data_IF_480545778100
#
_entry.id   IF_480545778100
#
_cell.length_a   1.000
_cell.length_b   1.000
_cell.length_c   1.000
_cell.angle_alpha   90.00
_cell.angle_beta   90.00
_cell.angle_gamma   90.00
#
_symmetry.space_group_name_H-M   'P 1'
#
loop_
_entity.id
_entity.type
_entity.pdbx_description
1 polymer ?
#
# COMPACT_ATOMS: atom_id res chain seq x y z
N UNK A 1 -5.46 -10.82 19.94
CA UNK A 1 -5.05 -9.65 18.33
C UNK A 1 -4.02 -11.09 17.77
N UNK A 2 -4.53 -10.64 16.55
CA UNK A 2 -3.17 -11.73 15.36
C UNK A 2 -2.61 -10.41 14.77
N UNK A 3 -1.21 -11.00 14.98
CA UNK A 3 -0.31 -10.54 14.92
C UNK A 3 -0.26 -10.55 13.09
N UNK A 4 0.75 -9.37 12.68
CA UNK A 4 1.15 -9.11 11.34
C UNK A 4 1.95 -10.12 10.79
N UNK A 5 1.94 -10.64 9.50
CA UNK A 5 2.73 -11.98 8.96
C UNK A 5 3.01 -11.51 7.43
N UNK A 6 4.32 -11.03 7.45
CA UNK A 6 4.73 -10.39 6.19
C UNK A 6 4.87 -11.76 5.70
N UNK A 7 4.64 -11.12 3.98
CA UNK A 7 4.87 -12.91 3.52
C UNK A 7 5.56 -12.31 1.71
N UNK A 8 6.48 -12.67 0.81
CA UNK A 8 6.69 -12.31 -0.34
C UNK A 8 6.34 -13.50 -1.19
N UNK A 9 6.72 -13.53 -2.97
CA UNK A 9 6.28 -14.74 -3.46
C UNK A 9 7.87 -14.89 -3.83
N UNK A 10 8.25 -16.11 -4.03
CA UNK A 10 9.56 -16.55 -4.73
C UNK A 10 9.10 -17.11 -5.92
N UNK A 11 8.33 -16.60 -6.60
CA UNK A 11 8.39 -16.91 -7.85
C UNK A 11 9.23 -16.48 -8.91
N UNK A 12 9.69 -18.02 -9.97
CA UNK A 12 10.59 -17.57 -10.97
C UNK A 12 10.38 -16.57 -12.25
N UNK A 13 9.82 -15.78 -11.67
CA UNK A 13 9.74 -14.63 -12.54
C UNK A 13 10.44 -13.17 -11.88
N UNK A 14 10.43 -12.00 -13.04
CA UNK A 14 11.20 -11.09 -12.67
C UNK A 14 10.29 -9.65 -11.62
N UNK A 15 9.66 -10.42 -10.77
CA UNK A 15 8.50 -9.55 -10.39
C UNK A 15 7.95 -10.31 -9.04
N UNK A 16 8.33 -10.11 -7.59
CA UNK A 16 7.72 -10.50 -6.59
C UNK A 16 6.67 -9.30 -5.81
N UNK A 17 5.68 -10.42 -4.82
CA UNK A 17 4.87 -9.55 -3.95
C UNK A 17 5.44 -9.49 -3.13
N UNK A 18 5.41 -8.39 -2.28
CA UNK A 18 5.39 -8.30 -0.66
C UNK A 18 4.32 -7.72 -0.17
N UNK A 19 3.67 -8.17 0.64
CA UNK A 19 2.67 -8.14 1.73
C UNK A 19 3.16 -7.16 2.51
N UNK A 20 2.92 -5.94 3.03
CA UNK A 20 3.11 -5.11 3.67
C UNK A 20 2.35 -4.50 4.49
N UNK A 21 0.98 -4.51 4.12
CA UNK A 21 0.08 -4.67 5.60
C UNK A 21 -1.21 -5.39 5.06
N UNK A 22 -2.63 -6.10 6.41
CA UNK A 22 -3.16 -6.32 6.57
C UNK A 22 -4.35 -6.08 6.97
N UNK A 23 -5.80 -6.27 6.87
CA UNK A 23 -7.01 -5.70 7.85
C UNK A 23 -7.75 -4.24 6.90
N UNK A 24 -8.19 -3.99 7.60
CA UNK A 24 -8.43 -2.47 7.33
C UNK A 24 -9.64 -1.98 8.56
N UNK A 25 -9.47 -0.80 8.97
CA UNK A 25 -10.27 0.06 9.79
C UNK A 25 -11.47 0.72 9.24
N UNK A 26 -11.82 0.78 7.72
CA UNK A 26 -12.82 1.15 7.19
C UNK A 26 -14.35 0.54 7.27
N UNK A 27 -15.38 0.97 7.65
CA UNK A 27 -16.74 0.33 7.74
C UNK A 27 -17.21 0.96 6.32
N UNK A 28 -17.00 0.18 5.34
CA UNK A 28 -17.53 0.51 4.23
C UNK A 28 -18.80 0.03 3.74
N UNK A 29 -19.98 -0.21 3.49
CA UNK A 29 -21.02 -0.86 3.85
C UNK A 29 -21.20 -1.89 3.07
N UNK A 30 -20.29 -2.61 1.94
CA UNK A 30 -20.30 -3.84 1.26
C UNK A 30 -19.14 -4.51 1.16
N UNK A 31 -18.37 -3.92 2.20
CA UNK A 31 -17.00 -4.60 2.70
C UNK A 31 -17.03 -5.45 3.70
N UNK A 32 -16.67 -6.89 3.22
CA UNK A 32 -16.64 -7.72 4.87
C UNK A 32 -15.10 -8.25 5.19
N UNK A 33 -14.14 -7.30 4.85
CA UNK A 33 -12.89 -7.40 5.16
C UNK A 33 -12.17 -7.14 6.83
N UNK A 34 -13.11 -6.79 7.35
CA UNK A 34 -12.93 -6.13 8.49
C UNK A 34 -13.64 -7.10 9.35
N UNK A 35 -14.32 -7.86 9.00
CA UNK A 35 -14.84 -9.11 9.88
C UNK A 35 -14.06 -9.93 9.59
N UNK A 36 -13.46 -10.34 8.01
CA UNK A 36 -12.73 -11.32 8.40
C UNK A 36 -10.95 -11.53 8.29
N UNK A 37 -10.51 -10.43 8.26
CA UNK A 37 -9.24 -10.26 8.41
C UNK A 37 -8.78 -9.01 9.51
N UNK A 38 -10.12 -7.94 10.27
CA UNK A 38 -9.72 -7.78 11.52
C UNK A 38 -9.13 -6.57 11.33
N UNK A 39 -8.68 -5.54 11.83
CA UNK A 39 -8.35 -4.20 11.97
C UNK A 39 -7.38 -4.20 11.40
N UNK A 40 -6.69 -3.04 10.78
CA UNK A 40 -5.29 -2.25 9.74
C UNK A 40 -3.90 -2.86 10.75
N UNK A 41 -3.56 -3.49 10.21
CA UNK A 41 -2.09 -3.76 11.07
C UNK A 41 -1.08 -4.08 9.92
N UNK A 42 0.80 -3.43 10.15
CA UNK A 42 1.68 -3.86 9.18
C UNK A 42 2.29 -4.37 10.22
N UNK A 43 4.11 -4.39 9.45
CA UNK A 43 5.20 -4.72 9.94
C UNK A 43 5.98 -3.28 10.18
N UNK A 44 7.33 -2.88 10.78
CA UNK A 44 7.73 -1.93 11.39
C UNK A 44 8.82 -1.75 9.47
N UNK A 45 9.00 -0.60 9.36
CA UNK A 45 10.19 -0.16 8.37
C UNK A 45 11.60 -0.81 7.91
N UNK A 46 11.70 -1.01 9.16
CA UNK A 46 13.07 -1.89 9.41
C UNK A 46 13.00 -3.75 8.54
N UNK A 47 11.90 -4.04 9.33
CA UNK A 47 11.34 -5.55 8.88
C UNK A 47 11.17 -5.72 7.37
N UNK A 48 10.36 -4.76 6.73
CA UNK A 48 9.71 -4.81 5.36
C UNK A 48 11.08 -4.35 4.27
N UNK A 49 11.66 -3.46 4.62
CA UNK A 49 13.37 -3.03 3.98
C UNK A 49 14.11 -4.14 4.40
N UNK A 50 14.50 -5.50 5.80
CA UNK A 50 14.93 -6.58 5.28
C UNK A 50 14.24 -7.67 4.56
N UNK A 51 13.03 -7.30 4.51
CA UNK A 51 12.17 -8.47 3.53
C UNK A 51 12.92 -7.66 1.81
N UNK A 52 12.58 -6.82 1.43
CA UNK A 52 12.96 -6.17 0.49
C UNK A 52 14.13 -6.42 0.00
N UNK A 53 15.12 -6.09 0.80
CA UNK A 53 16.67 -6.81 0.46
C UNK A 53 16.98 -7.91 0.29
N UNK A 54 16.12 -8.97 0.64
CA UNK A 54 16.13 -10.31 0.22
C UNK A 54 15.91 -10.58 -0.90
N UNK A 55 14.24 -10.43 -1.46
CA UNK A 55 14.06 -10.27 -2.89
C UNK A 55 14.66 -9.85 -3.57
N UNK A 56 15.84 -8.82 -3.54
CA UNK A 56 16.81 -8.28 -4.27
C UNK A 56 18.05 -9.20 -4.30
N UNK A 57 18.08 -9.98 -3.44
CA UNK A 57 18.99 -11.38 -3.67
C UNK A 57 18.46 -12.44 -4.66
N UNK A 58 17.37 -12.23 -5.01
CA UNK A 58 16.70 -13.41 -5.94
C UNK A 58 16.79 -12.42 -7.61
N UNK A 59 16.20 -13.51 -8.34
CA UNK A 59 16.04 -12.76 -9.42
C UNK A 59 15.10 -11.86 -10.11
N UNK A 60 14.64 -11.15 -9.13
CA UNK A 60 13.21 -10.22 -8.92
C UNK A 60 13.71 -8.88 -9.56
N UNK A 61 13.34 -8.27 -10.10
CA UNK A 61 13.48 -6.56 -10.57
C UNK A 61 12.96 -5.89 -10.17
N UNK A 62 11.18 -6.47 -9.83
CA UNK A 62 10.54 -5.46 -9.25
C UNK A 62 9.55 -6.22 -8.15
N UNK A 63 8.94 -4.88 -7.14
CA UNK A 63 8.52 -5.17 -6.04
C UNK A 63 7.12 -4.66 -6.22
N UNK A 64 5.92 -5.55 -6.10
CA UNK A 64 4.51 -5.07 -5.84
C UNK A 64 4.33 -5.02 -4.35
N UNK A 65 4.00 -3.61 -3.85
CA UNK A 65 3.91 -4.00 -2.63
C UNK A 65 2.24 -4.28 -2.89
N UNK A 66 1.92 -4.86 -1.70
CA UNK A 66 0.56 -5.47 -0.91
C UNK A 66 -0.01 -5.41 -0.47
N UNK A 67 -1.60 -5.18 0.02
CA UNK A 67 -2.31 -5.28 1.24
C UNK A 67 -3.75 -4.94 0.71
N UNK A 68 -4.55 -4.84 2.29
CA UNK A 68 -5.72 -4.57 1.83
C UNK A 68 -5.88 -3.16 1.91
N UNK A 69 -5.19 -2.37 2.58
CA UNK A 69 -5.57 -0.91 2.12
C UNK A 69 -4.01 -0.29 2.63
N UNK A 70 -2.72 -0.47 1.56
CA UNK A 70 -1.93 0.18 1.78
C UNK A 70 -0.98 1.45 2.49
N UNK A 71 -2.48 2.24 2.61
CA UNK A 71 -2.36 3.53 2.87
C UNK A 71 -2.46 3.92 4.40
N UNK A 72 -2.76 2.52 4.84
CA UNK A 72 -2.72 2.55 5.84
C UNK A 72 -1.72 1.91 6.93
N UNK A 73 -0.61 1.60 6.43
CA UNK A 73 0.45 1.44 6.94
C UNK A 73 1.09 1.97 7.59
N UNK A 74 1.19 1.04 9.21
CA UNK A 74 1.90 2.34 10.15
C UNK A 74 0.71 2.49 11.13
N UNK A 75 -0.66 2.63 10.54
CA UNK A 75 -1.61 3.49 11.19
C UNK A 75 -1.38 2.98 13.07
N UNK A 76 -0.76 2.22 13.20
CA UNK A 76 -0.90 1.72 15.25
C UNK A 76 0.58 2.11 15.75
N UNK A 77 1.58 2.92 15.19
CA UNK A 77 2.97 2.97 15.51
C UNK A 77 2.91 4.56 15.18
N UNK A 78 4.35 4.37 14.93
CA UNK A 78 5.29 6.12 14.67
C UNK A 78 5.18 6.20 13.21
N UNK A 79 5.48 5.04 12.68
CA UNK A 79 6.00 4.85 11.16
C UNK A 79 4.42 5.40 10.46
N UNK A 80 4.75 5.27 8.86
CA UNK A 80 3.71 5.79 8.18
C UNK A 80 4.14 5.37 6.83
N UNK A 81 3.18 5.07 5.66
CA UNK A 81 3.31 4.55 4.12
C UNK A 81 4.55 4.96 3.78
N UNK A 82 4.17 6.50 3.59
CA UNK A 82 5.25 7.47 2.81
C UNK A 82 6.66 7.63 3.52
N UNK A 83 6.76 7.10 4.77
CA UNK A 83 8.34 6.68 5.82
C UNK A 83 8.87 5.59 4.74
N UNK A 84 7.90 4.33 4.63
CA UNK A 84 8.30 3.29 3.95
C UNK A 84 8.60 3.69 2.78
N UNK A 85 7.92 4.20 1.51
CA UNK A 85 8.71 4.29 0.30
C UNK A 85 9.85 4.89 0.39
N UNK A 86 10.05 5.86 1.11
CA UNK A 86 11.47 6.36 1.17
C UNK A 86 12.43 5.43 1.67
N UNK A 87 12.08 4.84 2.41
CA UNK A 87 13.12 3.52 2.86
C UNK A 87 13.22 2.66 1.65
N UNK A 88 12.31 2.19 1.01
CA UNK A 88 12.22 1.20 -0.33
C UNK A 88 13.19 1.54 -1.28
N UNK A 89 13.12 3.14 -1.44
CA UNK A 89 13.17 3.49 -2.12
C UNK A 89 15.31 3.27 -2.74
N UNK A 90 15.68 3.64 -0.90
CA UNK A 90 17.57 3.09 -1.35
C UNK A 90 17.66 1.78 -0.72
N UNK A 91 16.75 0.94 -1.57
CA UNK A 91 16.90 -0.95 -1.66
C UNK A 91 17.42 -1.05 -2.85
N UNK A 92 19.10 -1.76 -2.67
CA UNK A 92 20.03 -1.66 -4.04
C UNK A 92 19.55 -3.27 -4.76
N UNK A 93 19.36 -3.45 -5.85
CA UNK A 93 19.19 -4.79 -6.48
C UNK A 93 17.41 -4.75 -7.19
N UNK A 94 16.54 -3.88 -6.27
CA UNK A 94 14.76 -3.41 -7.16
C UNK A 94 15.17 -2.63 -8.15
N UNK A 95 14.72 -2.47 -9.08
CA UNK A 95 14.96 -1.70 -10.05
C UNK A 95 13.00 -0.88 -10.26
N UNK A 96 12.42 -1.36 -9.76
CA UNK A 96 11.21 -1.00 -9.55
C UNK A 96 10.31 -1.41 -8.46
N UNK A 97 9.60 -0.73 -7.99
CA UNK A 97 8.46 -0.84 -6.62
C UNK A 97 7.31 -0.19 -7.32
N UNK A 98 5.85 -1.23 -6.89
CA UNK A 98 4.75 -0.87 -7.63
C UNK A 98 3.78 -0.58 -6.84
N UNK A 99 2.97 0.39 -6.17
CA UNK A 99 2.01 0.44 -4.98
C UNK A 99 0.60 0.17 -5.98
N UNK A 100 0.31 -1.08 -4.97
CA UNK A 100 -1.52 -1.39 -5.32
C UNK A 100 -2.43 -0.79 -4.71
N UNK A 101 -3.39 -1.35 -4.29
CA UNK A 101 -4.01 -0.40 -4.09
C UNK A 101 -3.87 0.49 -2.81
N UNK A 102 -4.92 1.66 -3.12
CA UNK A 102 -4.67 2.73 -1.94
C UNK A 102 -5.90 3.84 -2.00
N UNK A 103 -5.93 3.91 -1.14
CA UNK A 103 -7.54 4.79 -0.73
C UNK A 103 -6.86 6.64 -1.58
N UNK A 104 -8.34 7.17 -2.07
CA UNK A 104 -8.09 8.37 -2.11
C UNK A 104 -7.61 9.28 -1.20
N UNK A 105 -8.65 9.03 0.16
CA UNK A 105 -7.99 10.17 1.19
C UNK A 105 -6.81 9.64 1.75
N UNK A 106 -6.22 8.38 1.91
CA UNK A 106 -4.61 8.25 1.92
C UNK A 106 -3.67 8.64 1.23
N UNK A 107 -3.85 9.05 -0.31
CA UNK A 107 -2.50 9.19 -1.37
C UNK A 107 -2.50 10.65 -1.22
N UNK A 108 -1.56 11.07 -0.55
CA UNK A 108 -1.03 12.36 -0.20
C UNK A 108 -0.56 13.03 -1.64
N UNK A 109 -0.42 14.08 -1.78
CA UNK A 109 0.35 15.21 -2.64
C UNK A 109 1.87 14.80 -2.41
N UNK A 110 2.28 14.42 -1.14
CA UNK A 110 3.75 14.05 -0.92
C UNK A 110 4.43 12.93 -1.63
N UNK A 111 3.43 11.88 -1.78
CA UNK A 111 3.15 10.18 -1.78
C UNK A 111 3.47 10.54 -3.66
N UNK A 112 2.53 11.47 -4.10
CA UNK A 112 2.40 11.53 -5.61
C UNK A 112 3.56 12.52 -6.12
N UNK A 113 3.73 13.29 -5.36
CA UNK A 113 5.08 13.92 -5.86
C UNK A 113 6.69 13.22 -5.71
N UNK A 114 6.84 12.25 -4.88
CA UNK A 114 7.88 11.16 -4.08
C UNK A 114 7.62 10.46 -5.56
N UNK A 115 6.90 9.74 -5.86
CA UNK A 115 6.49 8.72 -6.98
C UNK A 115 7.02 9.56 -8.45
N UNK A 116 6.77 10.42 -8.76
CA UNK A 116 6.84 11.32 -9.94
C UNK A 116 8.25 11.67 -10.14
N UNK A 117 9.51 11.57 -8.73
CA UNK A 117 10.56 12.05 -9.00
C UNK A 117 11.45 10.55 -8.60
N UNK A 118 10.90 9.76 -8.11
CA UNK A 118 11.35 8.98 -7.91
C UNK A 118 12.40 7.93 -8.88
N UNK A 119 13.40 7.08 -9.01
CA UNK A 119 14.01 6.07 -9.88
C UNK A 119 13.40 5.09 -9.73
N UNK A 120 12.40 4.64 -8.47
CA UNK A 120 12.25 3.14 -9.00
C UNK A 120 10.58 2.88 -8.05
N UNK A 121 10.15 4.17 -7.76
CA UNK A 121 8.83 3.93 -7.90
C UNK A 121 8.42 4.47 -9.11
N UNK A 122 7.06 3.69 -9.68
CA UNK A 122 6.47 4.08 -11.17
C UNK A 122 5.65 4.66 -10.62
N UNK A 123 5.35 5.68 -11.54
CA UNK A 123 3.82 6.95 -11.26
C UNK A 123 2.70 6.30 -11.65
N UNK A 124 1.88 5.14 -11.09
CA UNK A 124 0.86 4.66 -11.58
C UNK A 124 0.15 4.08 -10.04
N UNK A 125 -0.57 4.55 -10.10
CA UNK A 125 -1.57 4.24 -9.13
C UNK A 125 -2.69 3.40 -8.85
N UNK A 126 -3.54 2.30 -8.25
CA UNK A 126 -4.54 1.81 -8.29
C UNK A 126 -5.15 2.67 -7.19
N UNK A 127 -6.38 3.26 -8.10
CA UNK A 127 -7.31 4.22 -6.69
C UNK A 127 -8.57 3.42 -7.23
N UNK A 128 -9.50 3.29 -6.27
CA UNK A 128 -10.71 2.44 -6.02
C UNK A 128 -11.94 4.18 -5.98
N UNK A 129 -12.25 4.67 -7.17
CA UNK A 129 -13.22 5.68 -7.03
C UNK A 129 -14.59 5.45 -6.62
N UNK A 130 -15.22 3.90 -6.66
CA UNK A 130 -16.30 3.30 -5.95
C UNK A 130 -17.62 3.81 -6.66
N UNK A 131 -17.87 5.33 -7.05
CA UNK A 131 -19.05 5.79 -7.92
C UNK A 131 -18.75 7.32 -7.84
N UNK A 132 -18.76 7.76 -9.30
CA UNK A 132 -18.99 9.18 -9.26
C UNK A 132 -20.24 10.03 -8.67
N UNK A 133 -20.63 9.95 -7.54
CA UNK A 133 -21.84 10.43 -7.07
C UNK A 133 -21.07 10.43 -5.85
N UNK A 134 -21.18 11.90 -5.23
CA UNK A 134 -21.05 11.89 -3.58
C UNK A 134 -22.49 11.05 -2.31
N UNK A 135 -23.06 11.68 -3.23
CA UNK A 135 -24.74 10.73 -1.98
C UNK A 135 -24.73 9.11 -2.36
N UNK A 136 -23.60 8.45 -3.24
CA UNK A 136 -23.62 7.20 -3.30
C UNK A 136 -22.62 6.75 -2.49
N UNK A 137 -21.35 7.80 -2.20
CA UNK A 137 -19.89 7.63 -1.68
C UNK A 137 -20.30 7.43 -0.17
N UNK A 138 -21.32 8.60 0.09
CA UNK A 138 -21.32 8.48 1.47
C UNK A 138 -22.36 7.62 2.19
N UNK A 139 -23.26 7.25 0.99
CA UNK A 139 -23.98 5.81 1.69
C UNK A 139 -22.90 4.62 1.59
N UNK A 140 -21.91 4.21 1.17
CA UNK A 140 -20.79 3.29 0.79
C UNK A 140 -20.00 3.84 2.26
N UNK A 141 -20.17 5.08 2.92
CA UNK A 141 -19.29 5.36 3.90
C UNK A 141 -17.94 5.60 3.46
N UNK A 142 -17.94 5.94 1.93
CA UNK A 142 -16.40 6.43 1.65
C UNK A 142 -15.75 7.48 1.96
N UNK A 143 -14.36 7.81 2.47
CA UNK A 143 -13.92 8.95 3.82
C UNK A 143 -13.17 9.54 2.29
N UNK A 144 -13.90 9.78 1.23
CA UNK A 144 -13.43 10.81 -0.08
C UNK A 144 -14.76 11.38 -0.84
N UNK A 145 -14.77 12.50 -1.29
CA UNK A 145 -15.82 12.59 -2.37
C UNK A 145 -15.31 12.73 -3.63
N UNK A 146 -16.24 13.19 -4.97
CA UNK A 146 -15.66 13.30 -5.87
C UNK A 146 -14.60 14.66 -5.74
N UNK A 147 -14.45 15.93 -5.52
CA UNK A 147 -13.87 16.96 -5.68
C UNK A 147 -12.36 16.21 -5.46
N UNK A 148 -12.06 15.41 -3.83
CA UNK A 148 -10.95 15.12 -3.56
C UNK A 148 -10.14 13.83 -5.30
N UNK A 149 -11.19 13.04 -5.62
CA UNK A 149 -10.48 11.77 -6.45
C UNK A 149 -10.52 12.35 -7.98
N UNK A 150 -10.41 14.19 -7.86
CA UNK A 150 -10.53 14.59 -9.20
C UNK A 150 -9.81 15.38 -8.69
N UNK A 151 -9.07 16.42 -8.09
CA UNK A 151 -7.67 16.69 -7.46
C UNK A 151 -6.00 16.52 -7.67
#
# INVERSE_FOLDING_TARGET
>A
MQSFQPSFSTAERTRSYLKIQDGCNYNCSFCTIPLARGRSRSDNIENTVNIAQQIALTEAREIVLTGVNIGDYGVSGEEDFFQLIQALDNVDGIDRFRISSIEPNLLSDEIITFCAHSKKFVPHFHIPLQSGTDSILRRMKRRYDTALYSS
#
